data_IF_000585896363
#
_entry.id   IF_000585896363
#
_cell.length_a   1.000
_cell.length_b   1.000
_cell.length_c   1.000
_cell.angle_alpha   90.00
_cell.angle_beta   90.00
_cell.angle_gamma   90.00
#
_symmetry.space_group_name_H-M   'P 1'
#
loop_
_entity.id
_entity.type
_entity.pdbx_description
1 polymer ?
#
# COMPACT_ATOMS: atom_id res chain seq x y z
N UNK A 1 -27.41 -38.04 -49.85
CA UNK A 1 -27.84 -35.98 -49.45
C UNK A 1 -27.51 -35.96 -47.71
N UNK A 2 -28.66 -37.21 -47.05
CA UNK A 2 -28.31 -36.39 -45.35
C UNK A 2 -26.97 -36.74 -44.71
N UNK A 3 -25.77 -37.51 -45.23
CA UNK A 3 -24.62 -37.76 -44.58
C UNK A 3 -23.81 -36.72 -44.19
N UNK A 4 -23.58 -35.83 -45.68
CA UNK A 4 -23.41 -34.18 -46.06
C UNK A 4 -23.81 -33.44 -45.31
N UNK A 5 -24.83 -33.51 -45.12
CA UNK A 5 -25.39 -32.32 -44.26
C UNK A 5 -25.00 -32.51 -42.49
N UNK A 6 -25.23 -34.06 -42.18
CA UNK A 6 -24.89 -34.40 -40.79
C UNK A 6 -23.46 -33.87 -40.77
N UNK A 7 -22.25 -33.89 -41.76
CA UNK A 7 -21.07 -33.68 -41.28
C UNK A 7 -20.88 -32.44 -41.33
N UNK A 8 -21.48 -31.68 -42.08
CA UNK A 8 -21.26 -30.17 -41.96
C UNK A 8 -22.40 -29.22 -40.45
N UNK A 9 -23.61 -29.65 -40.42
CA UNK A 9 -24.08 -29.51 -39.15
C UNK A 9 -22.90 -29.98 -37.62
N UNK A 10 -22.46 -31.02 -38.06
CA UNK A 10 -21.38 -31.54 -36.61
C UNK A 10 -20.07 -30.38 -36.49
N UNK A 11 -19.57 -29.86 -38.01
CA UNK A 11 -18.56 -29.27 -38.08
C UNK A 11 -18.69 -27.90 -37.12
N UNK A 12 -19.55 -27.47 -37.78
CA UNK A 12 -20.95 -26.23 -36.93
C UNK A 12 -20.61 -26.08 -35.18
N UNK A 13 -21.35 -27.22 -34.86
CA UNK A 13 -21.57 -27.43 -33.88
C UNK A 13 -20.29 -27.28 -32.64
N UNK A 14 -19.33 -27.95 -33.31
CA UNK A 14 -17.93 -28.07 -33.02
C UNK A 14 -16.94 -27.29 -33.36
N UNK A 15 -17.34 -25.70 -33.93
CA UNK A 15 -16.62 -24.42 -34.23
C UNK A 15 -17.26 -23.60 -33.74
N UNK A 16 -18.81 -23.70 -33.54
CA UNK A 16 -19.50 -23.21 -32.12
C UNK A 16 -18.97 -23.26 -30.72
N UNK A 17 -18.59 -24.74 -30.21
CA UNK A 17 -18.64 -24.92 -29.10
C UNK A 17 -16.81 -24.40 -28.61
N UNK A 18 -15.96 -24.83 -29.51
CA UNK A 18 -15.10 -24.01 -29.50
C UNK A 18 -14.62 -22.36 -29.38
N UNK A 19 -15.73 -21.41 -30.20
CA UNK A 19 -16.19 -20.32 -29.92
C UNK A 19 -16.00 -19.52 -28.40
N UNK A 20 -17.28 -20.60 -28.13
CA UNK A 20 -17.71 -20.80 -26.97
C UNK A 20 -16.39 -21.13 -25.87
N UNK A 21 -16.09 -22.03 -25.88
CA UNK A 21 -14.41 -22.17 -24.86
C UNK A 21 -13.70 -21.23 -24.72
N UNK A 22 -13.24 -20.32 -26.16
CA UNK A 22 -12.54 -19.70 -26.25
C UNK A 22 -12.67 -18.60 -25.56
N UNK A 23 -14.17 -17.69 -25.81
CA UNK A 23 -14.74 -16.92 -25.29
C UNK A 23 -14.95 -16.91 -23.21
N UNK A 24 -15.19 -18.08 -23.16
CA UNK A 24 -15.27 -18.56 -21.52
C UNK A 24 -13.68 -18.10 -21.17
N UNK A 25 -12.30 -18.69 -21.84
CA UNK A 25 -11.26 -18.29 -21.36
C UNK A 25 -10.38 -17.17 -21.76
N UNK A 26 -11.01 -15.95 -22.75
CA UNK A 26 -10.42 -14.98 -22.95
C UNK A 26 -11.42 -14.19 -21.81
N UNK A 27 -12.78 -14.29 -21.39
CA UNK A 27 -13.41 -13.39 -20.22
C UNK A 27 -12.64 -13.94 -19.23
N UNK A 28 -12.47 -14.76 -18.77
CA UNK A 28 -11.82 -15.68 -17.23
C UNK A 28 -10.16 -15.01 -16.86
N UNK A 29 -9.35 -14.89 -18.28
CA UNK A 29 -8.21 -14.17 -18.36
C UNK A 29 -8.55 -12.76 -17.98
N UNK A 30 -9.32 -12.17 -18.50
CA UNK A 30 -9.31 -11.21 -18.52
C UNK A 30 -9.51 -10.04 -17.36
N UNK A 31 -10.79 -11.36 -16.58
CA UNK A 31 -10.93 -10.95 -15.26
C UNK A 31 -10.36 -11.01 -14.13
N UNK A 32 -9.25 -12.20 -14.54
CA UNK A 32 -8.35 -12.66 -13.11
C UNK A 32 -6.92 -11.04 -13.78
N UNK A 33 -6.45 -11.07 -15.02
CA UNK A 33 -5.78 -9.32 -14.89
C UNK A 33 -6.23 -8.66 -14.37
N UNK A 34 -7.82 -8.25 -14.39
CA UNK A 34 -8.47 -7.20 -13.93
C UNK A 34 -7.87 -6.88 -12.35
N UNK A 35 -8.28 -7.94 -11.61
CA UNK A 35 -8.24 -8.19 -10.51
C UNK A 35 -6.85 -7.94 -9.87
N UNK A 36 -5.73 -8.74 -10.46
CA UNK A 36 -4.65 -7.89 -10.40
C UNK A 36 -4.09 -6.94 -10.34
N UNK A 37 -4.66 -6.14 -11.57
CA UNK A 37 -4.35 -4.82 -11.37
C UNK A 37 -4.94 -3.78 -10.31
N UNK A 38 -6.30 -4.48 -10.13
CA UNK A 38 -6.94 -3.25 -9.06
C UNK A 38 -6.44 -3.67 -7.77
N UNK A 39 -5.65 -4.61 -7.21
CA UNK A 39 -4.75 -5.24 -5.85
C UNK A 39 -3.84 -4.09 -6.20
N UNK A 40 -3.03 -4.00 -7.59
CA UNK A 40 -1.72 -3.62 -7.30
C UNK A 40 -1.84 -2.05 -7.47
N UNK A 41 -3.38 -1.46 -7.57
CA UNK A 41 -3.88 -0.54 -7.75
C UNK A 41 -3.80 0.37 -6.17
N UNK A 42 -4.33 -0.42 -5.68
CA UNK A 42 -4.81 -0.45 -4.08
C UNK A 42 -3.51 -0.36 -3.50
N UNK A 43 -2.85 -0.89 -3.08
CA UNK A 43 -1.60 -1.51 -2.65
C UNK A 43 -0.71 -0.09 -2.58
N UNK A 44 -0.88 0.72 -4.83
CA UNK A 44 -0.16 2.17 -4.58
C UNK A 44 -0.70 3.07 -3.82
N UNK A 45 -1.71 3.06 -3.80
CA UNK A 45 -2.41 4.23 -3.18
C UNK A 45 -2.65 4.14 -1.51
N UNK A 46 -2.22 2.97 -0.76
CA UNK A 46 -2.26 3.15 0.66
C UNK A 46 -0.95 3.76 0.59
N UNK A 47 0.42 3.10 -0.12
CA UNK A 47 1.61 3.33 0.10
C UNK A 47 1.90 4.86 0.01
N UNK A 48 1.05 5.43 -1.17
CA UNK A 48 1.29 7.26 -1.10
C UNK A 48 0.48 7.53 -0.04
N UNK A 49 -0.40 7.34 0.80
CA UNK A 49 -0.99 7.97 1.76
C UNK A 49 -0.14 7.58 3.07
N UNK A 50 0.39 6.27 3.23
CA UNK A 50 1.62 6.29 4.49
C UNK A 50 2.68 6.94 4.26
N UNK A 51 3.46 7.60 2.54
CA UNK A 51 4.46 8.16 2.17
C UNK A 51 4.01 9.94 3.04
N UNK A 52 2.82 10.45 2.79
CA UNK A 52 1.81 11.81 3.12
C UNK A 52 1.94 12.23 4.11
N UNK A 53 1.38 11.06 5.16
CA UNK A 53 1.78 11.05 6.80
C UNK A 53 2.73 10.69 7.39
N UNK A 54 3.76 10.14 6.57
CA UNK A 54 5.17 9.92 7.58
C UNK A 54 5.54 11.64 7.01
N UNK A 55 5.72 12.08 5.66
CA UNK A 55 5.94 13.27 5.77
C UNK A 55 5.59 14.66 6.77
N UNK A 56 3.76 14.96 6.96
CA UNK A 56 3.55 15.34 8.16
C UNK A 56 3.68 15.19 9.24
N UNK A 57 4.34 13.55 9.81
CA UNK A 57 4.72 13.38 11.16
C UNK A 57 5.65 14.08 11.21
N UNK A 58 7.21 13.97 10.19
CA UNK A 58 8.21 14.54 9.95
C UNK A 58 8.28 16.32 10.51
N UNK A 59 7.18 16.62 9.96
CA UNK A 59 6.86 18.18 9.69
C UNK A 59 6.36 18.57 11.49
N UNK A 60 5.13 17.92 11.85
CA UNK A 60 4.96 17.95 13.68
C UNK A 60 6.45 17.63 14.09
N UNK A 61 7.30 16.72 14.33
CA UNK A 61 8.43 17.02 14.84
C UNK A 61 9.43 18.02 14.77
N UNK A 62 9.68 18.86 13.71
CA UNK A 62 10.31 20.12 13.55
C UNK A 62 9.62 20.60 13.75
N UNK A 63 8.58 21.13 14.09
CA UNK A 63 7.60 22.31 14.22
C UNK A 63 7.87 21.98 15.94
N UNK A 64 7.79 20.76 16.80
CA UNK A 64 7.89 20.92 18.25
C UNK A 64 9.12 21.03 18.41
N UNK A 65 10.39 20.48 17.98
CA UNK A 65 11.88 20.55 18.38
C UNK A 65 12.64 21.52 18.41
N UNK A 66 12.54 22.08 16.51
CA UNK A 66 13.04 23.05 16.17
C UNK A 66 12.49 24.45 16.27
N UNK A 67 11.01 24.64 15.72
CA UNK A 67 10.23 25.86 15.58
C UNK A 67 9.78 25.94 17.18
N UNK A 68 10.20 25.03 18.15
CA UNK A 68 9.07 25.07 19.44
C UNK A 68 7.33 25.69 19.07
N UNK A 69 6.98 25.56 18.34
CA UNK A 69 5.83 25.26 17.67
C UNK A 69 4.92 24.74 18.84
N UNK A 70 3.98 25.44 19.85
CA UNK A 70 3.40 23.80 20.73
C UNK A 70 1.75 23.39 19.78
N UNK A 71 1.94 24.64 18.78
CA UNK A 71 0.29 24.09 17.74
C UNK A 71 0.89 23.67 17.18
N UNK A 72 1.73 23.49 16.25
CA UNK A 72 2.04 22.67 14.89
C UNK A 72 2.66 21.56 15.61
N UNK A 73 3.61 21.60 16.63
CA UNK A 73 4.47 20.47 17.15
C UNK A 73 3.94 19.52 17.99
N UNK A 74 2.42 19.67 18.54
CA UNK A 74 1.58 18.80 19.49
C UNK A 74 1.59 17.67 19.35
N UNK A 75 2.25 16.88 19.85
CA UNK A 75 2.46 15.15 20.54
C UNK A 75 0.71 14.78 20.47
N UNK A 76 0.03 15.43 20.68
CA UNK A 76 -1.21 14.57 19.98
C UNK A 76 -1.36 14.50 18.79
N UNK A 77 -1.22 16.13 17.52
CA UNK A 77 -1.38 15.45 16.21
C UNK A 77 -0.29 14.48 15.80
N UNK A 78 1.02 14.34 16.14
CA UNK A 78 1.41 13.34 15.68
C UNK A 78 1.13 11.79 16.21
N UNK A 79 1.11 12.03 17.52
CA UNK A 79 0.14 10.13 17.62
C UNK A 79 -0.93 10.17 16.97
N UNK A 80 -1.89 10.92 16.19
CA UNK A 80 -2.79 10.64 15.65
C UNK A 80 -2.03 10.30 13.67
N UNK A 81 -1.32 10.66 13.17
CA UNK A 81 -0.44 10.54 12.41
C UNK A 81 0.49 9.41 12.51
N UNK A 82 1.07 8.69 13.82
CA UNK A 82 1.16 7.25 13.60
C UNK A 82 0.94 6.40 14.14
N UNK A 83 -0.47 6.42 14.65
CA UNK A 83 -1.37 5.54 14.60
C UNK A 83 -2.20 5.66 12.89
N UNK A 84 -2.31 6.49 12.50
CA UNK A 84 -2.85 6.25 10.86
C UNK A 84 -1.77 5.88 10.21
N UNK A 85 -0.54 5.88 10.05
CA UNK A 85 -0.03 4.87 9.39
C UNK A 85 0.55 3.70 9.60
N UNK A 86 0.14 3.60 10.79
CA UNK A 86 0.42 1.79 11.54
C UNK A 86 -1.10 1.46 10.68
N UNK A 87 -2.33 2.18 11.17
CA UNK A 87 -3.20 1.48 10.63
C UNK A 87 -3.19 0.99 8.80
N UNK A 88 -2.84 2.41 8.08
CA UNK A 88 -2.47 2.05 7.11
C UNK A 88 -1.40 1.00 6.13
N UNK A 89 -0.64 0.63 7.04
CA UNK A 89 0.50 0.19 6.57
C UNK A 89 0.07 -1.49 6.20
N UNK A 90 -1.03 -2.08 6.97
CA UNK A 90 -2.07 -3.76 7.12
C UNK A 90 -2.52 -3.85 5.42
N UNK A 91 -2.59 -2.26 4.69
CA UNK A 91 -3.26 -2.29 3.49
C UNK A 91 -1.97 -2.45 2.46
N UNK A 92 -1.11 -2.60 2.66
CA UNK A 92 0.48 -2.55 1.49
C UNK A 92 1.09 -3.47 1.41
N UNK A 93 2.28 -3.94 2.06
CA UNK A 93 2.83 -5.01 2.73
C UNK A 93 3.74 -5.56 3.78
N UNK A 94 3.58 -7.15 3.96
CA UNK A 94 4.18 -7.40 5.34
C UNK A 94 5.35 -6.34 6.00
N UNK A 95 6.14 -6.34 5.11
CA UNK A 95 7.46 -5.25 6.00
C UNK A 95 7.22 -4.08 6.27
N UNK A 96 6.01 -3.39 5.69
CA UNK A 96 5.98 -2.23 5.83
C UNK A 96 5.21 -1.93 7.23
N UNK A 97 4.04 -3.01 7.03
CA UNK A 97 3.26 -3.05 8.51
C UNK A 97 4.00 -3.50 9.69
N UNK A 98 5.66 -4.03 9.38
CA UNK A 98 6.38 -4.61 10.88
C UNK A 98 7.17 -3.17 10.54
N UNK A 99 7.58 -2.12 9.93
CA UNK A 99 8.37 -1.23 9.89
C UNK A 99 7.71 0.38 10.95
N UNK A 100 6.12 0.43 10.74
CA UNK A 100 5.39 1.06 10.89
C UNK A 100 4.84 1.03 12.28
N UNK A 101 4.85 -0.31 12.86
CA UNK A 101 5.12 -1.22 13.99
C UNK A 101 5.80 -0.32 15.03
N UNK A 102 7.35 -0.58 14.46
CA UNK A 102 8.42 -0.16 15.04
C UNK A 102 8.63 1.28 15.64
N UNK A 103 7.87 1.62 14.03
CA UNK A 103 7.89 3.38 14.18
C UNK A 103 6.69 3.76 15.73
N UNK A 104 5.46 3.26 15.66
CA UNK A 104 4.81 3.21 16.53
C UNK A 104 5.08 2.79 18.10
N UNK A 105 6.09 2.05 18.45
CA UNK A 105 6.67 1.74 19.34
C UNK A 105 7.59 2.54 19.70
N UNK A 106 8.74 3.19 18.87
CA UNK A 106 9.68 4.18 19.05
C UNK A 106 8.89 5.65 19.28
N UNK A 107 7.75 6.36 18.96
CA UNK A 107 7.12 7.04 19.37
C UNK A 107 6.59 7.21 20.79
N UNK A 108 6.03 5.97 20.89
CA UNK A 108 5.52 5.58 22.43
C UNK A 108 6.63 5.78 23.56
N UNK A 109 8.10 5.30 23.10
CA UNK A 109 9.55 5.10 24.00
C UNK A 109 9.61 6.94 24.18
N UNK A 110 9.47 7.94 23.20
CA UNK A 110 9.99 9.11 22.82
C UNK A 110 9.16 10.46 22.87
N UNK A 111 8.19 10.23 22.40
CA UNK A 111 7.23 11.25 22.17
C UNK A 111 7.42 12.36 23.13
N UNK A 112 7.65 12.00 24.62
CA UNK A 112 7.24 13.16 25.37
C UNK A 112 8.89 13.71 25.90
N UNK A 113 9.79 13.11 25.04
CA UNK A 113 11.48 13.96 25.36
C UNK A 113 11.44 14.50 24.08
N UNK A 114 10.69 14.48 22.78
CA UNK A 114 10.73 15.27 21.94
C UNK A 114 11.27 16.49 21.60
N UNK A 115 10.94 17.45 22.08
CA UNK A 115 10.82 18.59 22.30
C UNK A 115 12.34 19.05 22.86
N UNK A 116 12.56 18.18 23.76
CA UNK A 116 13.93 18.56 24.48
C UNK A 116 15.44 17.77 24.01
N UNK A 117 15.39 16.87 23.36
CA UNK A 117 16.07 15.30 23.48
C UNK A 117 16.50 15.33 21.83
N UNK A 118 17.28 15.76 20.69
CA UNK A 118 18.00 15.15 19.71
C UNK A 118 17.93 13.85 19.47
N UNK A 119 18.30 13.66 20.12
CA UNK A 119 18.41 11.39 20.11
C UNK A 119 16.71 10.83 20.19
N UNK A 120 15.97 11.79 20.99
CA UNK A 120 14.57 11.06 20.92
C UNK A 120 14.16 11.64 19.20
N UNK A 121 14.49 12.70 18.76
CA UNK A 121 14.32 13.31 17.23
C UNK A 121 15.11 12.61 16.46
N UNK A 122 16.32 12.01 16.48
CA UNK A 122 16.97 11.10 15.70
C UNK A 122 16.18 9.65 15.45
N UNK A 123 16.26 9.09 16.78
CA UNK A 123 15.47 7.51 16.65
C UNK A 123 14.04 7.83 16.13
N UNK A 124 13.38 8.81 16.13
CA UNK A 124 12.05 9.16 15.19
C UNK A 124 12.11 8.99 13.83
N UNK A 125 13.46 10.14 13.84
CA UNK A 125 13.68 10.06 12.20
C UNK A 125 14.16 8.85 11.47
N UNK A 126 15.23 8.39 12.21
CA UNK A 126 15.67 7.01 11.33
C UNK A 126 14.27 5.80 11.12
N UNK A 127 13.54 5.90 12.35
CA UNK A 127 11.73 5.39 12.00
C UNK A 127 11.16 5.42 11.34
N UNK A 128 11.41 6.90 10.73
CA UNK A 128 10.62 7.18 9.47
C UNK A 128 10.94 6.62 8.39
N UNK A 129 12.39 7.03 8.38
CA UNK A 129 12.83 6.52 7.11
C UNK A 129 12.84 5.34 6.35
N UNK A 130 13.07 4.42 8.31
CA UNK A 130 12.69 3.16 7.75
C UNK A 130 11.23 2.19 7.24
N UNK A 131 10.42 3.28 7.33
CA UNK A 131 8.80 2.63 7.05
C UNK A 131 9.23 3.53 5.52
N UNK A 132 9.68 4.58 5.29
CA UNK A 132 9.72 4.94 4.11
C UNK A 132 10.65 4.31 3.04
N UNK A 133 11.54 3.63 3.50
CA UNK A 133 12.39 3.02 2.56
C UNK A 133 11.30 1.26 1.75
N UNK A 134 10.99 0.89 2.92
CA UNK A 134 10.21 -0.61 2.93
C UNK A 134 9.00 0.13 1.05
N UNK A 135 8.34 1.41 1.95
CA UNK A 135 7.42 1.42 1.23
C UNK A 135 7.93 1.75 -0.36
N UNK A 136 9.05 2.52 -0.45
CA UNK A 136 9.61 2.63 -1.54
C UNK A 136 10.22 1.68 -2.77
N UNK A 137 10.63 0.05 -1.42
CA UNK A 137 10.74 -1.06 -2.02
C UNK A 137 9.55 -1.67 -2.61
N UNK A 138 8.08 -1.91 -1.63
CA UNK A 138 7.03 -1.98 -2.26
C UNK A 138 6.94 -1.64 -3.50
N UNK A 139 6.59 -0.40 -4.05
CA UNK A 139 6.38 0.48 -4.55
C UNK A 139 7.04 0.01 -5.85
N UNK A 140 8.63 -0.49 -6.04
CA UNK A 140 9.05 -0.79 -7.25
C UNK A 140 8.86 -2.48 -7.58
N UNK A 141 8.51 -3.24 -6.89
CA UNK A 141 7.71 -4.33 -6.91
C UNK A 141 6.75 -4.27 -7.31
N UNK A 142 5.65 -4.05 -7.58
CA UNK A 142 4.41 -3.58 -8.38
C UNK A 142 4.81 -3.50 -9.89
N UNK A 143 3.93 -4.07 -10.83
CA UNK A 143 3.92 -4.26 -11.86
C UNK A 143 2.94 -2.79 -12.19
#
# INVERSE_FOLDING_TARGET
>A
MSTELHRKLFLYQLTTAFGILFALAGFSYNVWRMEISEDNSSIRLACFEVLTELAALEQVIYAAHYDHDVGEGSPRKAWVKVGLIRDLSTLTAVSVEMEASRLHRIWSEHWDTIVANENSVAKVIDAIDSVRAEVKSVLKTLP
#
